data_IF_812386612977
#
_entry.id   IF_812386612977
#
_cell.length_a   1.000
_cell.length_b   1.000
_cell.length_c   1.000
_cell.angle_alpha   90.00
_cell.angle_beta   90.00
_cell.angle_gamma   90.00
#
_symmetry.space_group_name_H-M   'P 1'
#
loop_
_entity.id
_entity.type
_entity.pdbx_description
1 polymer ?
#
# COMPACT_ATOMS: atom_id res chain seq x y z
N UNK A 1 -8.50 19.48 -12.84
CA UNK A 1 -9.54 18.81 -14.26
C UNK A 1 -10.26 19.74 -14.56
N UNK A 2 -11.32 20.22 -14.33
CA UNK A 2 -11.69 21.95 -14.83
C UNK A 2 -10.38 22.46 -16.01
N UNK A 3 -10.03 23.28 -15.93
CA UNK A 3 -8.98 23.80 -16.36
C UNK A 3 -8.20 22.57 -17.24
N UNK A 4 -8.02 21.82 -16.62
CA UNK A 4 -7.30 20.94 -18.52
C UNK A 4 -8.31 20.59 -19.28
N UNK A 5 -9.49 20.14 -18.81
CA UNK A 5 -11.20 20.38 -19.67
C UNK A 5 -10.62 21.48 -20.93
N UNK A 6 -11.02 22.75 -20.01
CA UNK A 6 -10.77 23.76 -21.14
C UNK A 6 -10.02 24.06 -21.79
N UNK A 7 -8.40 23.90 -21.13
CA UNK A 7 -7.35 23.85 -22.09
C UNK A 7 -7.02 22.61 -23.55
N UNK A 8 -8.19 22.06 -23.80
CA UNK A 8 -8.03 20.47 -24.54
C UNK A 8 -7.13 19.41 -24.08
N UNK A 9 -6.30 19.65 -23.02
CA UNK A 9 -4.98 18.98 -22.34
C UNK A 9 -5.47 17.17 -22.90
N UNK A 10 -6.54 16.70 -22.39
CA UNK A 10 -7.05 15.26 -22.77
C UNK A 10 -7.31 14.85 -23.71
N UNK A 11 -7.81 15.55 -24.80
CA UNK A 11 -8.05 15.61 -26.22
C UNK A 11 -6.56 15.21 -26.88
N UNK A 12 -5.16 15.83 -26.57
CA UNK A 12 -3.95 16.28 -26.63
C UNK A 12 -3.45 14.90 -26.14
N UNK A 13 -4.11 14.14 -25.43
CA UNK A 13 -3.19 12.59 -24.72
C UNK A 13 -3.28 11.82 -26.20
N UNK A 14 -1.61 11.57 -26.61
CA UNK A 14 -1.17 10.60 -27.69
C UNK A 14 -2.05 8.62 -26.95
N UNK A 15 -2.30 8.09 -27.96
CA UNK A 15 -2.75 6.43 -26.87
C UNK A 15 -3.84 6.54 -26.26
N UNK A 16 -4.49 7.73 -25.77
CA UNK A 16 -6.08 7.71 -24.63
C UNK A 16 -6.75 6.82 -24.95
N UNK A 17 -7.34 5.67 -24.16
CA UNK A 17 -8.93 4.96 -24.32
C UNK A 17 -9.58 5.57 -23.78
N UNK A 18 -10.63 5.51 -24.48
CA UNK A 18 -12.37 5.52 -24.09
C UNK A 18 -12.72 4.08 -23.89
N UNK A 19 -13.06 4.46 -21.99
CA UNK A 19 -13.55 3.84 -21.68
C UNK A 19 -15.38 4.07 -21.29
N UNK A 20 -16.01 3.18 -22.02
CA UNK A 20 -17.24 2.90 -22.32
C UNK A 20 -18.59 2.07 -21.62
N UNK A 21 -18.12 1.24 -20.28
CA UNK A 21 -18.81 0.85 -19.55
C UNK A 21 -17.81 0.04 -18.32
N UNK A 22 -18.01 -0.42 -17.66
CA UNK A 22 -17.88 -2.01 -16.61
C UNK A 22 -18.34 -2.99 -16.45
N UNK A 23 -17.52 -4.38 -16.56
CA UNK A 23 -17.89 -5.00 -15.97
C UNK A 23 -18.10 -5.62 -14.60
N UNK A 24 -18.56 -5.68 -13.57
CA UNK A 24 -18.30 -5.91 -12.56
C UNK A 24 -17.07 -5.01 -11.69
N UNK A 25 -16.36 -5.67 -10.96
CA UNK A 25 -15.36 -4.83 -10.26
C UNK A 25 -13.71 -5.31 -11.30
N UNK A 26 -13.78 -6.21 -12.53
CA UNK A 26 -12.77 -7.44 -12.47
C UNK A 26 -13.01 -7.20 -13.97
N UNK A 27 -13.79 -5.85 -15.30
CA UNK A 27 -13.22 -5.84 -16.34
C UNK A 27 -13.76 -3.87 -16.73
N UNK A 28 -13.02 -3.69 -17.78
CA UNK A 28 -13.35 -2.45 -18.28
C UNK A 28 -13.56 -2.62 -19.53
N UNK A 29 -14.81 -1.92 -20.39
CA UNK A 29 -15.22 -2.35 -21.19
C UNK A 29 -14.52 -0.74 -22.33
N UNK A 30 -14.15 -0.54 -23.27
CA UNK A 30 -12.82 -0.23 -24.31
C UNK A 30 -13.72 0.31 -25.46
N UNK A 31 -13.93 1.49 -26.25
CA UNK A 31 -13.80 1.68 -27.44
C UNK A 31 -12.93 1.66 -28.31
N UNK A 32 -12.84 0.66 -29.53
CA UNK A 32 -12.07 0.73 -30.03
C UNK A 32 -11.95 1.62 -31.65
N UNK A 33 -10.88 1.86 -32.34
CA UNK A 33 -10.86 2.23 -33.47
C UNK A 33 -12.07 2.51 -34.05
N UNK A 34 -12.65 1.42 -34.21
CA UNK A 34 -13.60 0.93 -35.30
C UNK A 34 -15.03 1.36 -34.87
N UNK A 35 -15.01 2.19 -33.47
CA UNK A 35 -16.41 2.45 -32.62
C UNK A 35 -16.62 0.96 -31.77
N UNK A 36 -16.55 -0.03 -32.12
CA UNK A 36 -16.93 -1.23 -31.21
C UNK A 36 -16.61 -1.01 -30.23
N UNK A 37 -17.05 -2.22 -28.71
CA UNK A 37 -16.94 -2.24 -27.80
C UNK A 37 -15.89 -3.52 -27.70
N UNK A 38 -14.81 -3.08 -26.91
CA UNK A 38 -14.02 -4.68 -26.47
C UNK A 38 -13.34 -4.50 -24.68
N UNK A 39 -13.84 -5.84 -24.78
CA UNK A 39 -13.61 -5.98 -23.19
C UNK A 39 -12.13 -6.36 -22.98
N UNK A 40 -11.70 -5.67 -21.46
CA UNK A 40 -10.71 -5.99 -21.18
C UNK A 40 -10.62 -6.21 -19.59
N UNK A 41 -9.72 -7.06 -19.02
CA UNK A 41 -9.89 -7.39 -17.58
C UNK A 41 -8.73 -6.21 -17.24
N UNK A 42 -9.36 -5.71 -15.84
CA UNK A 42 -7.91 -4.71 -15.21
C UNK A 42 -6.49 -5.64 -14.72
N UNK A 43 -6.47 -6.79 -15.01
CA UNK A 43 -5.10 -7.36 -14.64
C UNK A 43 -4.13 -7.43 -15.56
N UNK A 44 -5.00 -7.46 -16.86
CA UNK A 44 -4.34 -7.63 -18.61
C UNK A 44 -4.34 -5.75 -19.06
N UNK A 45 -4.71 -5.06 -17.64
CA UNK A 45 -4.46 -3.58 -17.93
C UNK A 45 -2.78 -3.10 -17.29
N UNK A 46 -1.63 -2.95 -17.74
CA UNK A 46 -0.32 -2.39 -16.37
C UNK A 46 -0.64 -0.97 -16.01
N UNK A 47 -0.21 -0.35 -15.20
CA UNK A 47 -0.16 0.89 -14.64
C UNK A 47 0.28 2.26 -15.43
N UNK A 48 0.60 1.85 -16.59
CA UNK A 48 1.00 2.69 -17.94
C UNK A 48 -0.81 3.12 -18.87
N UNK A 49 -1.24 2.06 -18.85
CA UNK A 49 -2.37 2.22 -19.63
C UNK A 49 -3.07 2.60 -19.17
N UNK A 50 -3.57 2.04 -17.70
CA UNK A 50 -4.94 2.66 -16.80
C UNK A 50 -4.50 4.06 -16.85
N UNK A 51 -3.42 4.44 -16.93
CA UNK A 51 -3.62 6.31 -16.80
C UNK A 51 -3.91 6.87 -17.95
N UNK A 52 -4.17 5.81 -19.01
CA UNK A 52 -4.60 6.31 -20.22
C UNK A 52 -5.97 6.04 -20.71
N UNK A 53 -6.74 6.22 -19.75
CA UNK A 53 -8.25 6.08 -19.36
C UNK A 53 -9.08 7.26 -19.30
N UNK A 54 -9.53 7.35 -20.15
CA UNK A 54 -10.75 8.51 -20.04
C UNK A 54 -12.49 8.01 -20.32
N UNK A 55 -13.02 8.95 -19.87
CA UNK A 55 -14.75 8.71 -20.27
C UNK A 55 -15.10 10.01 -21.18
N UNK A 56 -16.00 10.12 -21.47
CA UNK A 56 -16.93 11.24 -22.08
C UNK A 56 -17.49 11.65 -21.30
N UNK A 57 -17.56 13.00 -21.06
CA UNK A 57 -18.81 13.70 -19.95
C UNK A 57 -18.83 15.09 -20.58
N UNK A 58 -20.53 15.20 -20.01
CA UNK A 58 -21.15 16.69 -20.99
C UNK A 58 -20.11 17.65 -20.84
N UNK A 59 -19.10 17.36 -20.33
CA UNK A 59 -17.86 18.76 -19.90
C UNK A 59 -16.93 18.03 -20.60
N UNK A 60 -16.15 17.38 -21.74
CA UNK A 60 -15.31 16.60 -22.19
C UNK A 60 -14.68 15.48 -21.67
N UNK A 61 -13.83 15.15 -22.23
CA UNK A 61 -12.99 14.08 -21.60
C UNK A 61 -12.64 13.98 -20.30
N UNK A 62 -12.55 13.39 -19.24
CA UNK A 62 -12.26 13.35 -17.81
C UNK A 62 -11.43 11.97 -18.27
N UNK A 63 -10.25 11.73 -17.17
CA UNK A 63 -9.11 11.00 -16.52
C UNK A 63 -9.87 9.73 -15.66
N UNK A 64 -10.36 8.68 -15.44
CA UNK A 64 -10.48 7.27 -14.65
C UNK A 64 -9.65 7.86 -13.38
N UNK A 65 -8.31 7.99 -13.68
CA UNK A 65 -7.17 7.95 -12.95
C UNK A 65 -7.92 9.20 -11.05
N UNK A 66 -7.68 8.64 -10.35
CA UNK A 66 -7.76 9.34 -9.18
C UNK A 66 -6.86 10.41 -9.12
N UNK A 67 -5.51 10.35 -8.29
CA UNK A 67 -4.56 11.06 -8.60
C UNK A 67 -4.19 12.06 -10.11
N UNK A 68 -4.50 13.33 -9.89
CA UNK A 68 -3.93 13.79 -10.83
C UNK A 68 -2.66 15.51 -10.39
N UNK A 69 -2.03 15.47 -11.74
CA UNK A 69 -0.83 16.19 -11.31
C UNK A 69 -1.97 17.70 -11.42
N UNK A 70 -1.36 18.86 -11.08
CA UNK A 70 -1.42 20.66 -10.97
C UNK A 70 -2.32 20.72 -12.26
N UNK A 71 -1.49 20.27 -13.44
CA UNK A 71 -1.81 20.55 -14.75
C UNK A 71 -3.19 19.43 -15.16
N UNK A 72 -3.66 18.49 -14.01
CA UNK A 72 -5.19 17.76 -14.56
C UNK A 72 -3.81 16.26 -15.23
N UNK A 73 -3.50 16.18 -15.61
CA UNK A 73 -3.28 14.90 -16.52
C UNK A 73 -3.22 13.91 -15.25
N UNK A 74 -3.03 12.88 -15.56
CA UNK A 74 -2.98 11.70 -14.47
C UNK A 74 -1.59 11.53 -13.90
N UNK A 75 -1.27 11.44 -12.41
CA UNK A 75 0.03 11.44 -11.89
C UNK A 75 0.81 10.19 -11.95
N UNK A 76 2.08 10.39 -12.61
CA UNK A 76 2.97 9.06 -12.73
C UNK A 76 3.02 8.62 -11.58
N UNK A 77 3.43 7.25 -10.95
CA UNK A 77 4.06 6.95 -10.08
C UNK A 77 4.89 6.81 -9.47
N UNK A 78 5.91 7.32 -9.94
CA UNK A 78 7.51 7.77 -9.78
C UNK A 78 7.06 9.17 -9.07
N UNK A 79 6.15 9.93 -9.82
CA UNK A 79 5.82 11.32 -8.85
C UNK A 79 6.03 11.12 -7.65
N UNK A 80 5.37 10.66 -7.05
CA UNK A 80 5.17 10.59 -5.47
C UNK A 80 6.23 10.37 -4.94
N UNK A 81 7.71 9.97 -5.25
CA UNK A 81 8.86 10.30 -4.52
C UNK A 81 9.51 11.42 -4.47
N UNK A 82 9.15 12.34 -5.55
CA UNK A 82 9.31 13.99 -5.19
C UNK A 82 8.18 14.84 -4.07
N UNK A 83 6.94 14.25 -4.16
CA UNK A 83 6.33 14.65 -3.47
C UNK A 83 6.80 14.70 -1.67
N UNK A 84 7.87 13.30 -1.50
CA UNK A 84 7.87 13.24 0.08
C UNK A 84 9.37 13.79 -0.20
N UNK A 85 9.94 14.10 -1.13
CA UNK A 85 11.55 14.67 -1.28
C UNK A 85 11.07 16.42 -0.64
N UNK A 86 10.04 16.93 -1.48
CA UNK A 86 9.73 17.70 -0.79
C UNK A 86 9.12 18.37 0.34
N UNK A 87 8.24 17.69 0.94
CA UNK A 87 8.12 17.04 2.03
C UNK A 87 9.32 17.00 3.16
N UNK A 88 10.02 16.19 2.78
CA UNK A 88 11.45 15.76 3.94
C UNK A 88 12.25 17.31 4.01
N UNK A 89 12.42 18.02 2.49
CA UNK A 89 12.81 19.29 2.42
C UNK A 89 12.70 20.32 4.03
N UNK A 90 10.89 20.19 3.82
CA UNK A 90 10.17 21.00 4.30
C UNK A 90 10.65 21.01 5.83
N UNK A 91 10.52 19.46 6.11
CA UNK A 91 10.65 19.00 7.99
C UNK A 91 12.16 19.42 8.15
N UNK A 92 13.06 19.13 7.42
CA UNK A 92 14.84 19.46 7.79
C UNK A 92 14.54 20.94 7.75
N UNK A 93 13.68 21.76 7.18
CA UNK A 93 14.03 23.11 7.20
C UNK A 93 13.62 23.50 8.91
N UNK A 94 12.31 22.48 9.39
CA UNK A 94 11.45 23.06 11.09
C UNK A 94 12.65 22.85 11.88
N UNK A 95 14.04 22.54 11.42
CA UNK A 95 14.73 21.84 12.59
C UNK A 95 15.05 20.34 12.67
N UNK A 96 13.84 18.95 12.30
CA UNK A 96 14.27 18.06 12.16
C UNK A 96 15.19 17.49 11.25
N UNK A 97 16.29 17.35 11.53
CA UNK A 97 17.90 17.29 10.99
C UNK A 97 17.67 15.53 10.78
N UNK A 98 18.44 15.21 9.35
CA UNK A 98 18.46 13.62 9.38
C UNK A 98 16.78 12.76 9.32
N UNK A 99 15.64 12.99 9.17
CA UNK A 99 14.53 12.45 9.10
C UNK A 99 14.38 12.74 7.21
N UNK A 100 13.43 11.74 6.83
CA UNK A 100 13.76 11.25 5.80
C UNK A 100 12.47 10.14 5.53
N UNK A 101 11.77 10.45 4.50
CA UNK A 101 10.48 9.75 4.54
C UNK A 101 10.44 9.23 2.77
N UNK A 102 9.84 8.21 2.62
CA UNK A 102 9.26 7.38 1.01
C UNK A 102 7.95 7.00 1.05
N UNK A 103 7.96 6.70 0.22
CA UNK A 103 6.49 6.19 -0.28
C UNK A 103 6.19 4.54 0.21
N UNK A 104 7.63 3.95 -0.14
CA UNK A 104 7.93 2.61 0.14
C UNK A 104 7.92 2.28 1.29
N UNK A 105 8.54 3.15 2.53
CA UNK A 105 8.72 3.11 4.05
C UNK A 105 7.13 3.12 4.26
N UNK A 106 6.23 4.02 4.11
CA UNK A 106 4.73 3.74 4.79
C UNK A 106 4.37 2.03 4.37
N UNK A 107 4.82 1.69 3.03
CA UNK A 107 4.54 0.45 2.77
C UNK A 107 4.74 -0.78 4.04
N UNK A 108 6.40 -0.31 3.90
CA UNK A 108 6.96 -0.86 5.69
C UNK A 108 6.49 -1.09 6.80
N UNK A 109 5.79 0.41 6.85
CA UNK A 109 5.16 0.36 8.55
C UNK A 109 3.31 0.08 8.48
N UNK A 110 3.29 -0.09 7.40
CA UNK A 110 1.53 -0.86 7.14
C UNK A 110 1.91 -2.34 7.30
N UNK A 111 3.20 -2.79 6.43
CA UNK A 111 3.50 -4.39 7.06
C UNK A 111 3.56 -4.89 8.10
N UNK A 112 4.19 -3.78 8.78
CA UNK A 112 4.98 -4.59 9.86
C UNK A 112 3.58 -4.14 11.30
N UNK A 113 2.73 -3.19 11.00
CA UNK A 113 1.27 -2.81 11.94
C UNK A 113 0.28 -3.65 11.71
N UNK A 114 0.26 -4.43 10.29
CA UNK A 114 -0.48 -5.81 10.37
C UNK A 114 0.12 -6.96 10.98
N UNK A 115 1.35 -7.04 10.51
CA UNK A 115 2.10 -8.09 11.70
C UNK A 115 1.97 -8.22 12.64
N UNK A 116 2.39 -7.36 13.51
CA UNK A 116 1.51 -6.78 14.76
C UNK A 116 0.39 -7.35 15.33
N UNK A 117 -0.74 -6.54 14.41
CA UNK A 117 -2.37 -6.69 14.81
C UNK A 117 -1.98 -8.63 14.76
N UNK A 118 -1.61 -8.76 13.97
CA UNK A 118 -1.73 -10.15 13.15
C UNK A 118 -1.55 -10.67 14.54
N UNK A 119 -0.14 -10.55 15.41
CA UNK A 119 0.76 -11.37 16.20
C UNK A 119 -0.30 -11.33 17.63
N UNK A 120 -1.16 -9.94 17.89
CA UNK A 120 -1.71 -9.55 18.99
C UNK A 120 -3.23 -10.48 18.78
N UNK A 121 -3.43 -10.69 17.68
CA UNK A 121 -4.78 -11.04 17.79
C UNK A 121 -4.49 -12.97 17.85
N UNK A 122 -3.85 -13.74 17.51
CA UNK A 122 -3.07 -14.90 17.70
C UNK A 122 -3.34 -15.17 19.12
N UNK A 123 -2.43 -13.89 20.11
CA UNK A 123 -1.84 -14.40 21.24
C UNK A 123 -3.17 -14.01 22.06
N UNK A 124 -3.94 -13.56 21.84
CA UNK A 124 -5.54 -13.77 22.39
C UNK A 124 -6.46 -14.67 22.26
N UNK A 125 -6.50 -15.36 20.74
CA UNK A 125 -7.08 -15.95 20.60
C UNK A 125 -7.04 -17.82 21.14
N UNK A 126 -5.62 -17.64 21.50
CA UNK A 126 -4.29 -18.56 21.73
C UNK A 126 -4.16 -18.51 23.14
N UNK A 127 -4.47 -17.75 24.28
CA UNK A 127 -4.50 -17.48 25.42
C UNK A 127 -5.29 -18.65 26.84
N UNK A 128 -6.19 -19.65 25.46
CA UNK A 128 -7.17 -20.25 26.51
C UNK A 128 -6.94 -21.84 25.89
N UNK A 129 -5.85 -22.29 25.02
CA UNK A 129 -5.41 -22.99 24.10
C UNK A 129 -4.57 -23.93 24.66
N UNK A 130 -4.62 -25.38 24.94
CA UNK A 130 -3.90 -26.12 24.91
C UNK A 130 -2.29 -26.26 23.69
N UNK A 131 -1.36 -26.39 24.04
CA UNK A 131 -0.14 -26.67 22.88
C UNK A 131 -0.53 -27.51 21.71
N UNK A 132 -1.22 -28.37 22.21
CA UNK A 132 -1.66 -29.02 20.88
C UNK A 132 -2.89 -28.45 20.26
N UNK A 133 -3.93 -27.61 20.34
CA UNK A 133 -5.00 -26.61 20.00
C UNK A 133 -4.45 -25.78 19.58
N UNK A 134 -3.11 -25.12 20.19
CA UNK A 134 -2.11 -24.30 19.44
C UNK A 134 -1.80 -24.55 18.41
N UNK A 135 -0.91 -26.09 18.51
CA UNK A 135 -0.74 -26.03 16.92
C UNK A 135 -1.66 -26.17 15.59
N UNK A 136 -3.10 -27.07 16.12
CA UNK A 136 -4.32 -27.18 14.76
C UNK A 136 -4.54 -26.09 14.62
N UNK A 137 -4.73 -24.47 16.06
CA UNK A 137 -5.20 -23.61 14.94
C UNK A 137 -4.09 -22.92 13.91
N UNK A 138 -3.18 -22.72 14.53
CA UNK A 138 -1.90 -22.43 13.50
C UNK A 138 -2.19 -22.99 11.92
N UNK A 139 -2.71 -24.29 12.06
CA UNK A 139 -2.37 -24.99 10.73
C UNK A 139 -4.06 -24.50 9.94
N UNK A 140 -5.19 -24.46 10.66
CA UNK A 140 -6.56 -23.80 10.43
C UNK A 140 -6.24 -22.50 10.44
N UNK A 141 -5.98 -21.68 10.65
CA UNK A 141 -5.99 -20.03 10.46
C UNK A 141 -4.71 -19.75 9.60
N UNK A 142 -4.29 -19.97 9.21
CA UNK A 142 -2.83 -19.66 8.68
C UNK A 142 -1.68 -18.72 9.05
N UNK A 143 -0.36 -18.65 8.72
CA UNK A 143 0.65 -17.97 9.58
C UNK A 143 -0.03 -16.60 9.17
N UNK A 144 0.26 -15.67 9.91
CA UNK A 144 0.39 -14.12 10.14
C UNK A 144 1.00 -13.86 9.07
N UNK A 145 1.62 -14.22 8.50
CA UNK A 145 2.16 -13.95 7.06
C UNK A 145 1.05 -13.30 6.09
N UNK A 146 0.53 -14.90 6.07
CA UNK A 146 -0.91 -14.27 5.36
C UNK A 146 -1.83 -13.48 5.14
N UNK A 147 -2.14 -13.03 6.39
CA UNK A 147 -2.59 -11.38 6.74
C UNK A 147 -1.72 -10.47 6.26
N UNK A 148 -0.81 -10.42 6.56
CA UNK A 148 -0.06 -9.45 6.01
C UNK A 148 0.15 -9.77 4.33
N UNK A 149 0.22 -10.86 4.01
CA UNK A 149 -0.02 -10.59 2.44
C UNK A 149 -1.08 -10.05 1.72
N UNK A 150 -2.31 -10.52 2.18
CA UNK A 150 -3.01 -10.12 2.08
C UNK A 150 -3.44 -8.44 1.99
N UNK A 151 -3.39 -8.02 2.90
CA UNK A 151 -3.20 -6.58 3.25
C UNK A 151 -2.13 -5.84 2.23
N UNK A 152 -0.86 -6.06 2.13
CA UNK A 152 -0.16 -6.03 1.06
C UNK A 152 -0.73 -5.89 -0.57
N UNK A 153 -1.32 -7.46 -0.56
CA UNK A 153 -1.66 -7.81 -2.26
C UNK A 153 -0.58 -8.54 -2.78
N UNK A 154 0.61 -9.21 -2.13
CA UNK A 154 1.62 -9.72 -2.77
C UNK A 154 0.90 -11.21 -3.06
N UNK A 155 1.28 -11.57 -4.16
CA UNK A 155 0.87 -12.91 -5.05
C UNK A 155 1.22 -14.24 -4.04
N UNK A 156 2.65 -14.09 -3.54
CA UNK A 156 3.30 -14.97 -3.07
C UNK A 156 3.76 -15.00 -1.29
N UNK A 157 3.28 -15.44 -0.27
CA UNK A 157 3.75 -15.53 0.92
C UNK A 157 5.20 -15.01 1.18
N UNK A 158 6.26 -15.71 0.49
CA UNK A 158 7.52 -15.52 0.38
C UNK A 158 8.14 -14.39 -0.29
N UNK A 159 6.93 -13.57 -0.78
CA UNK A 159 7.18 -12.28 -1.40
C UNK A 159 7.19 -11.37 0.12
N UNK A 160 6.14 -11.41 0.66
CA UNK A 160 5.95 -10.82 1.79
C UNK A 160 7.15 -10.99 2.97
N UNK A 161 7.48 -12.89 3.56
CA UNK A 161 8.51 -12.85 4.12
C UNK A 161 9.96 -12.57 3.35
N UNK A 162 10.34 -12.64 2.36
CA UNK A 162 11.75 -11.88 1.82
C UNK A 162 11.91 -10.38 2.40
N UNK A 163 10.76 -10.02 1.81
CA UNK A 163 10.70 -8.15 1.46
C UNK A 163 11.03 -7.71 2.94
N UNK A 164 10.01 -8.49 3.97
CA UNK A 164 9.91 -7.82 5.04
C UNK A 164 10.47 -8.36 6.56
N UNK A 165 10.86 -9.76 6.51
CA UNK A 165 11.26 -11.01 7.35
C UNK A 165 12.71 -10.26 8.18
N UNK A 166 13.83 -9.96 6.90
CA UNK A 166 14.90 -9.35 7.93
C UNK A 166 14.74 -8.41 9.32
N UNK A 167 13.96 -6.93 9.05
CA UNK A 167 13.50 -6.27 9.88
C UNK A 167 13.09 -7.17 11.29
N UNK A 168 12.14 -8.01 11.09
CA UNK A 168 11.46 -8.84 12.47
C UNK A 168 12.26 -10.12 12.96
N UNK A 169 13.18 -10.28 12.46
CA UNK A 169 14.19 -11.64 13.01
C UNK A 169 15.35 -10.55 13.64
N UNK A 170 15.68 -9.64 13.72
CA UNK A 170 16.26 -9.02 15.16
C UNK A 170 15.14 -8.21 15.93
N UNK A 171 13.91 -8.49 16.09
CA UNK A 171 12.96 -8.39 16.69
C UNK A 171 13.12 -9.25 17.54
N UNK A 172 13.08 -10.66 17.40
CA UNK A 172 13.25 -12.04 18.75
C UNK A 172 11.68 -11.70 19.09
N UNK A 173 10.48 -11.56 18.68
CA UNK A 173 9.43 -11.40 19.39
C UNK A 173 8.77 -12.91 19.71
N UNK A 174 9.32 -13.87 19.10
CA UNK A 174 9.05 -15.44 19.22
C UNK A 174 9.98 -15.99 20.62
N UNK A 175 11.00 -15.44 20.88
CA UNK A 175 11.35 -15.76 22.21
C UNK A 175 10.56 -14.96 23.13
N UNK A 176 10.52 -13.51 23.15
CA UNK A 176 9.80 -12.78 24.30
C UNK A 176 8.46 -12.99 24.30
N UNK A 177 7.33 -13.74 23.35
CA UNK A 177 6.13 -13.75 23.06
C UNK A 177 5.86 -15.58 24.01
N UNK A 178 7.18 -16.35 23.66
CA UNK A 178 7.13 -17.42 24.50
C UNK A 178 7.30 -17.34 26.10
N UNK A 179 7.92 -16.39 26.85
CA UNK A 179 8.14 -16.13 27.78
C UNK A 179 6.91 -14.62 28.60
N UNK A 180 6.25 -14.37 27.73
CA UNK A 180 4.64 -13.43 28.30
C UNK A 180 3.90 -13.68 28.34
N UNK A 181 4.07 -14.37 30.33
CA UNK A 181 2.76 -14.43 30.70
C UNK A 181 3.03 -12.41 31.39
N UNK A 182 2.54 -11.36 30.75
CA UNK A 182 2.62 -10.16 31.26
C UNK A 182 3.73 -9.02 30.88
N UNK A 183 4.08 -9.73 29.07
CA UNK A 183 5.63 -8.68 29.08
C UNK A 183 4.22 -7.64 28.18
N UNK A 184 4.87 -6.29 28.26
CA UNK A 184 4.07 -5.08 27.42
C UNK A 184 4.50 -5.18 26.22
N UNK A 185 3.35 -5.86 25.33
CA UNK A 185 3.89 -6.06 23.86
C UNK A 185 3.63 -4.08 23.03
N UNK A 186 2.60 -3.83 23.68
CA UNK A 186 2.77 -2.15 23.22
C UNK A 186 4.13 -1.32 23.49
N UNK A 187 4.77 -1.30 24.34
CA UNK A 187 5.57 -0.87 24.94
C UNK A 187 6.77 -0.94 23.90
N UNK A 188 7.35 -2.41 23.68
CA UNK A 188 8.15 -3.35 22.81
C UNK A 188 8.41 -2.85 21.28
N UNK A 189 6.30 -3.42 20.85
CA UNK A 189 6.65 -2.39 19.75
C UNK A 189 6.70 -1.32 19.41
N UNK A 190 6.51 -0.15 20.10
CA UNK A 190 6.85 0.83 20.20
C UNK A 190 8.75 1.29 19.77
N UNK A 191 9.23 0.38 21.17
CA UNK A 191 10.87 1.00 20.70
C UNK A 191 11.29 0.07 19.90
N UNK A 192 10.96 -1.07 19.06
CA UNK A 192 11.12 -1.69 18.14
C UNK A 192 10.99 -1.22 16.59
N UNK A 193 9.67 -0.23 16.44
CA UNK A 193 9.68 0.49 15.61
C UNK A 193 10.56 1.63 15.52
N UNK A 194 10.69 2.19 16.62
CA UNK A 194 11.73 3.43 16.44
C UNK A 194 12.58 2.88 16.35
N UNK A 195 13.38 2.04 16.17
CA UNK A 195 15.05 1.77 16.12
C UNK A 195 14.64 1.57 14.57
N UNK A 196 13.83 0.81 13.76
CA UNK A 196 14.11 0.46 12.41
C UNK A 196 14.04 1.12 11.39
N UNK A 197 15.23 1.44 10.58
CA UNK A 197 15.40 2.06 8.98
C UNK A 197 14.40 2.17 8.60
N UNK A 198 13.53 1.12 7.67
CA UNK A 198 12.82 1.29 6.89
C UNK A 198 11.33 1.65 7.49
N UNK A 199 10.99 1.92 9.03
CA UNK A 199 9.67 2.12 9.77
C UNK A 199 9.78 3.50 9.91
N UNK A 200 8.52 4.04 10.08
CA UNK A 200 8.78 5.37 10.31
C UNK A 200 7.39 5.56 11.30
N UNK A 201 7.70 6.20 12.97
CA UNK A 201 6.77 6.25 13.63
C UNK A 201 6.90 7.84 13.64
N UNK A 202 6.11 8.46 14.96
CA UNK A 202 6.09 9.74 15.04
C UNK A 202 7.56 10.16 15.57
N UNK A 203 8.18 10.90 14.92
CA UNK A 203 9.59 11.58 15.25
C UNK A 203 9.67 12.59 16.29
N UNK A 204 8.06 12.99 16.50
CA UNK A 204 7.70 13.84 17.87
C UNK A 204 7.22 13.18 19.41
N UNK A 205 7.19 12.03 18.84
CA UNK A 205 6.89 10.90 20.31
C UNK A 205 8.43 11.12 21.25
N UNK A 206 8.03 11.81 22.11
CA UNK A 206 8.97 11.67 23.93
C UNK A 206 9.07 9.73 24.14
N UNK A 207 10.35 9.90 24.43
CA UNK A 207 10.32 8.25 24.88
C UNK A 207 10.32 8.59 26.30
#
# INVERSE_FOLDING_TARGET
MRRAQMAGRYERVPERQITVGFEGRQAVALETDSGARETTTWNDLDPAARKLLFRRTPQGLEPLALWLNEDGLPRDGHGWHHSFETANKRIDALGLKDFSCTPHMLRHSLALKWYSVAKLVQARQLGHLSQEETRDFREQFGDHWHLVQTMLGHRQVETTKNVYLEPFRNLEVELLLRHADGFPVERFMADAFAAHPRVRTDPLAVR
#
